data_IF_537253193207
#
_entry.id   IF_537253193207
#
_cell.length_a   1.000
_cell.length_b   1.000
_cell.length_c   1.000
_cell.angle_alpha   90.00
_cell.angle_beta   90.00
_cell.angle_gamma   90.00
#
_symmetry.space_group_name_H-M   'P 1'
#
loop_
_entity.id
_entity.type
_entity.pdbx_description
1 polymer ?
2 non-polymer ?
3 non-polymer ?
4 non-polymer ?
5 non-polymer ?
6 water ?
#
# COMPACT_ATOMS: atom_id res chain seq x y z
N UNK A 1 -19.88 14.63 15.39
CA UNK A 1 -19.74 13.33 14.68
C UNK A 1 -18.95 12.34 15.56
N UNK A 2 -19.67 11.51 16.30
CA UNK A 2 -19.02 10.52 17.18
C UNK A 2 -18.81 9.19 16.44
N UNK A 3 -17.54 8.79 16.37
CA UNK A 3 -17.17 7.51 15.76
C UNK A 3 -17.52 6.34 16.69
N UNK A 4 -17.56 5.11 16.14
CA UNK A 4 -17.81 3.94 17.01
C UNK A 4 -16.86 3.87 18.19
N UNK A 5 -17.37 3.48 19.36
CA UNK A 5 -16.52 3.24 20.52
C UNK A 5 -15.58 2.09 20.16
N UNK A 6 -14.28 2.35 20.29
CA UNK A 6 -13.28 1.38 19.90
C UNK A 6 -12.70 1.59 18.51
N UNK A 7 -13.16 2.63 17.82
CA UNK A 7 -12.63 2.95 16.48
C UNK A 7 -11.12 3.12 16.55
N UNK A 8 -10.43 2.63 15.53
CA UNK A 8 -8.97 2.66 15.53
C UNK A 8 -8.43 3.88 14.80
N UNK A 9 -7.63 4.66 15.50
CA UNK A 9 -6.97 5.85 14.92
C UNK A 9 -5.49 5.62 14.90
N UNK A 10 -4.94 5.62 13.69
CA UNK A 10 -3.57 5.20 13.49
C UNK A 10 -2.78 6.15 12.59
N UNK A 11 -1.49 5.90 12.50
CA UNK A 11 -0.63 6.50 11.48
C UNK A 11 0.28 5.41 10.96
N UNK A 12 0.87 5.62 9.79
CA UNK A 12 1.66 4.59 9.11
C UNK A 12 3.03 5.08 8.68
N UNK A 13 3.98 4.15 8.63
CA UNK A 13 5.30 4.38 8.00
C UNK A 13 5.66 3.11 7.24
N UNK A 14 6.75 3.18 6.48
CA UNK A 14 7.32 2.01 5.79
C UNK A 14 8.82 2.04 6.02
N UNK A 15 9.42 0.85 6.15
CA UNK A 15 10.82 0.72 6.55
C UNK A 15 11.79 1.54 5.70
N UNK A 16 11.74 1.38 4.38
CA UNK A 16 12.73 2.09 3.55
C UNK A 16 12.49 3.59 3.63
N UNK A 17 11.23 3.98 3.79
CA UNK A 17 10.91 5.40 3.77
C UNK A 17 11.36 6.14 5.04
N UNK A 18 11.51 5.43 6.16
CA UNK A 18 11.85 6.08 7.43
C UNK A 18 13.14 5.62 8.12
N UNK A 19 13.54 4.37 7.91
CA UNK A 19 14.53 3.77 8.80
C UNK A 19 15.96 4.31 8.70
N UNK A 20 16.43 4.56 7.48
CA UNK A 20 17.89 4.71 7.28
C UNK A 20 18.60 3.44 7.73
N UNK A 21 19.84 3.58 8.19
CA UNK A 21 20.63 2.41 8.61
C UNK A 21 20.66 1.34 7.53
N UNK A 22 20.78 1.79 6.28
CA UNK A 22 20.60 0.90 5.12
C UNK A 22 21.60 -0.27 5.06
N UNK A 23 22.76 -0.11 5.70
CA UNK A 23 23.77 -1.17 5.77
C UNK A 23 24.24 -1.40 7.22
N UNK A 24 23.46 -0.91 8.17
CA UNK A 24 23.79 -1.01 9.59
C UNK A 24 23.62 -2.43 10.09
N UNK A 25 24.56 -2.87 10.94
CA UNK A 25 24.44 -4.15 11.64
C UNK A 25 24.24 -5.38 10.73
N UNK A 26 24.89 -5.36 9.57
CA UNK A 26 24.86 -6.49 8.65
C UNK A 26 23.65 -6.58 7.74
N UNK A 27 22.78 -5.57 7.81
CA UNK A 27 21.63 -5.52 6.90
C UNK A 27 22.08 -5.68 5.44
N UNK A 28 21.38 -6.55 4.72
CA UNK A 28 21.61 -6.75 3.29
C UNK A 28 20.99 -5.63 2.46
N UNK A 29 21.49 -5.43 1.22
CA UNK A 29 20.90 -4.38 0.38
C UNK A 29 19.49 -4.74 -0.09
N UNK A 30 18.60 -3.74 -0.14
CA UNK A 30 17.32 -3.92 -0.81
C UNK A 30 17.36 -3.19 -2.15
N UNK A 31 16.33 -3.41 -2.95
CA UNK A 31 16.31 -2.87 -4.31
C UNK A 31 16.38 -1.35 -4.35
N UNK A 32 15.85 -0.68 -3.33
CA UNK A 32 15.95 0.78 -3.24
C UNK A 32 17.35 1.28 -2.90
N UNK A 33 18.13 0.49 -2.18
CA UNK A 33 19.53 0.84 -1.94
C UNK A 33 20.25 0.89 -3.28
N UNK A 34 20.12 -0.19 -4.05
CA UNK A 34 20.74 -0.27 -5.36
C UNK A 34 20.24 0.86 -6.26
N UNK A 35 18.93 1.04 -6.30
CA UNK A 35 18.29 1.98 -7.20
C UNK A 35 18.71 3.42 -6.92
N UNK A 36 18.66 3.84 -5.66
CA UNK A 36 18.98 5.23 -5.34
C UNK A 36 20.47 5.52 -5.47
N UNK A 37 21.30 4.52 -5.24
CA UNK A 37 22.74 4.69 -5.33
C UNK A 37 23.21 4.84 -6.77
N UNK A 38 22.42 4.33 -7.71
CA UNK A 38 22.77 4.42 -9.13
C UNK A 38 22.60 5.84 -9.66
N UNK A 39 21.76 6.63 -8.99
CA UNK A 39 21.51 8.02 -9.39
C UNK A 39 20.86 8.08 -10.76
N UNK A 40 21.33 9.03 -11.58
CA UNK A 40 20.79 9.21 -12.91
C UNK A 40 19.46 9.93 -12.92
N UNK A 41 19.19 10.68 -11.85
CA UNK A 41 18.03 11.57 -11.76
C UNK A 41 16.67 10.85 -11.80
N UNK A 42 16.64 9.60 -11.35
CA UNK A 42 15.38 8.85 -11.25
C UNK A 42 14.63 9.23 -9.99
N UNK A 43 15.39 9.65 -8.98
CA UNK A 43 14.83 10.21 -7.76
C UNK A 43 15.18 11.70 -7.73
N UNK A 44 14.24 12.50 -7.25
CA UNK A 44 14.46 13.93 -7.00
C UNK A 44 15.84 14.18 -6.39
N UNK A 45 16.59 15.05 -7.05
CA UNK A 45 17.97 15.42 -6.63
C UNK A 45 18.89 14.25 -6.25
N UNK A 46 18.70 13.09 -6.86
CA UNK A 46 19.51 11.90 -6.57
C UNK A 46 19.52 11.53 -5.09
N UNK A 47 18.41 11.81 -4.41
CA UNK A 47 18.31 11.54 -2.99
C UNK A 47 18.22 10.05 -2.71
N UNK A 48 18.50 9.66 -1.48
CA UNK A 48 18.45 8.26 -1.10
C UNK A 48 17.80 8.12 0.26
N UNK A 49 17.42 6.89 0.60
CA UNK A 49 16.97 6.59 1.95
C UNK A 49 18.09 6.05 2.84
N UNK A 50 19.33 6.43 2.57
CA UNK A 50 20.46 5.95 3.39
C UNK A 50 20.25 6.27 4.87
N UNK A 51 19.72 7.46 5.14
CA UNK A 51 19.41 7.91 6.48
C UNK A 51 17.89 8.11 6.64
N UNK A 52 17.25 8.77 5.69
CA UNK A 52 15.83 9.11 5.77
C UNK A 52 15.51 9.78 7.12
N UNK A 53 14.52 9.26 7.86
CA UNK A 53 14.18 9.82 9.18
C UNK A 53 15.08 9.30 10.30
N UNK A 54 15.92 8.33 9.97
CA UNK A 54 16.81 7.73 10.95
C UNK A 54 16.06 6.91 11.99
N UNK A 55 14.90 6.38 11.63
CA UNK A 55 14.08 5.66 12.59
C UNK A 55 14.71 4.38 13.12
N UNK A 56 15.71 3.85 12.41
CA UNK A 56 16.42 2.67 12.91
C UNK A 56 17.24 3.04 14.15
N UNK A 57 17.67 4.30 14.17
CA UNK A 57 18.48 4.86 15.25
C UNK A 57 17.62 5.58 16.30
N UNK A 58 16.49 6.13 15.83
CA UNK A 58 15.70 7.07 16.60
C UNK A 58 14.27 6.58 16.87
N UNK A 59 14.10 5.26 17.03
CA UNK A 59 12.78 4.74 17.35
C UNK A 59 12.14 5.47 18.54
N UNK A 60 12.92 5.76 19.58
CA UNK A 60 12.40 6.44 20.77
C UNK A 60 11.73 7.76 20.39
N UNK A 61 12.26 8.42 19.37
CA UNK A 61 11.66 9.68 18.91
C UNK A 61 10.32 9.45 18.23
N UNK A 62 10.23 8.37 17.44
CA UNK A 62 8.96 7.98 16.82
C UNK A 62 7.91 7.63 17.87
N UNK A 63 8.32 6.90 18.91
CA UNK A 63 7.44 6.54 20.00
C UNK A 63 6.88 7.79 20.69
N UNK A 64 7.73 8.79 20.92
CA UNK A 64 7.25 10.08 21.46
C UNK A 64 6.13 10.68 20.61
N UNK A 65 6.34 10.70 19.30
CA UNK A 65 5.32 11.19 18.36
C UNK A 65 4.01 10.40 18.45
N UNK A 66 4.13 9.08 18.47
CA UNK A 66 2.97 8.18 18.56
C UNK A 66 2.17 8.43 19.84
N UNK A 67 2.88 8.56 20.96
CA UNK A 67 2.26 8.87 22.24
C UNK A 67 1.58 10.25 22.27
N UNK A 68 2.23 11.25 21.68
CA UNK A 68 1.65 12.59 21.57
C UNK A 68 0.34 12.58 20.80
N UNK A 69 0.31 11.82 19.71
CA UNK A 69 -0.91 11.70 18.94
C UNK A 69 -2.02 10.95 19.68
N UNK A 70 -1.62 10.03 20.55
CA UNK A 70 -2.57 9.15 21.23
C UNK A 70 -3.14 8.08 20.31
N UNK A 71 -2.36 7.68 19.31
CA UNK A 71 -2.78 6.59 18.42
C UNK A 71 -3.23 5.37 19.19
N UNK A 72 -4.27 4.71 18.67
CA UNK A 72 -4.68 3.40 19.18
C UNK A 72 -3.92 2.27 18.49
N UNK A 73 -3.53 2.52 17.24
CA UNK A 73 -2.80 1.56 16.42
C UNK A 73 -1.66 2.29 15.70
N UNK A 74 -0.61 1.54 15.38
CA UNK A 74 0.49 2.08 14.60
C UNK A 74 0.89 1.07 13.54
N UNK A 75 0.90 1.53 12.30
CA UNK A 75 1.30 0.68 11.17
C UNK A 75 2.74 0.96 10.76
N UNK A 76 3.54 -0.11 10.69
CA UNK A 76 4.93 -0.01 10.23
C UNK A 76 5.27 -1.26 9.43
N UNK A 77 6.38 -1.21 8.69
CA UNK A 77 6.81 -2.41 7.95
C UNK A 77 8.10 -3.00 8.49
N UNK A 78 8.27 -4.29 8.22
CA UNK A 78 9.50 -5.00 8.54
C UNK A 78 10.39 -5.00 7.31
N UNK A 79 11.67 -4.67 7.49
CA UNK A 79 12.61 -4.73 6.38
C UNK A 79 13.10 -6.15 6.20
N UNK A 80 12.71 -6.78 5.09
CA UNK A 80 13.09 -8.15 4.76
C UNK A 80 14.62 -8.30 4.72
N UNK A 81 15.28 -7.35 4.05
CA UNK A 81 16.73 -7.39 3.92
C UNK A 81 17.44 -7.07 5.23
N UNK A 82 16.77 -6.35 6.14
CA UNK A 82 17.34 -6.13 7.47
C UNK A 82 17.32 -7.41 8.29
N UNK A 83 16.19 -8.12 8.23
CA UNK A 83 16.02 -9.34 9.01
C UNK A 83 16.82 -10.51 8.44
N UNK A 84 16.75 -10.67 7.12
CA UNK A 84 17.36 -11.79 6.40
C UNK A 84 18.18 -11.17 5.28
N UNK A 85 19.45 -10.83 5.58
CA UNK A 85 20.29 -10.10 4.61
C UNK A 85 20.35 -10.70 3.21
N UNK A 86 20.24 -12.02 3.09
CA UNK A 86 20.17 -12.66 1.77
C UNK A 86 18.76 -13.07 1.32
N UNK A 87 17.75 -12.69 2.11
CA UNK A 87 16.36 -13.00 1.81
C UNK A 87 15.88 -14.33 2.38
N UNK A 88 16.81 -15.15 2.89
CA UNK A 88 16.49 -16.46 3.44
C UNK A 88 16.87 -16.58 4.92
N UNK A 89 16.29 -17.58 5.59
CA UNK A 89 16.58 -17.83 7.00
C UNK A 89 17.89 -18.57 7.26
N UNK A 90 18.70 -18.78 6.22
CA UNK A 90 20.04 -19.36 6.41
C UNK A 90 20.94 -18.50 7.29
N UNK A 91 20.66 -17.19 7.30
CA UNK A 91 21.39 -16.22 8.10
C UNK A 91 20.39 -15.21 8.65
N UNK A 92 20.31 -15.13 9.97
CA UNK A 92 19.38 -14.18 10.63
C UNK A 92 20.16 -13.03 11.27
N UNK A 93 19.74 -11.80 10.98
CA UNK A 93 20.30 -10.62 11.64
C UNK A 93 19.58 -10.35 12.95
N UNK A 94 20.19 -10.76 14.05
CA UNK A 94 19.54 -10.63 15.36
C UNK A 94 19.27 -9.19 15.77
N UNK A 95 20.12 -8.27 15.34
CA UNK A 95 19.90 -6.87 15.65
C UNK A 95 18.65 -6.34 14.93
N UNK A 96 18.35 -6.92 13.76
CA UNK A 96 17.09 -6.68 13.06
C UNK A 96 15.89 -7.12 13.89
N UNK A 97 15.94 -8.36 14.38
CA UNK A 97 14.88 -8.88 15.27
C UNK A 97 14.73 -8.00 16.51
N UNK A 98 15.85 -7.69 17.18
CA UNK A 98 15.80 -6.87 18.39
C UNK A 98 15.13 -5.52 18.14
N UNK A 99 15.48 -4.89 17.02
CA UNK A 99 14.89 -3.61 16.63
C UNK A 99 13.35 -3.67 16.56
N UNK A 100 12.83 -4.63 15.81
CA UNK A 100 11.37 -4.73 15.65
C UNK A 100 10.66 -5.19 16.91
N UNK A 101 11.32 -6.06 17.67
CA UNK A 101 10.77 -6.47 18.96
C UNK A 101 10.67 -5.28 19.92
N UNK A 102 11.63 -4.37 19.85
CA UNK A 102 11.58 -3.17 20.68
C UNK A 102 10.41 -2.27 20.27
N UNK A 103 10.16 -2.12 18.96
CA UNK A 103 8.99 -1.37 18.48
C UNK A 103 7.70 -1.98 19.02
N UNK A 104 7.56 -3.30 18.83
CA UNK A 104 6.36 -4.00 19.22
C UNK A 104 6.14 -3.92 20.73
N UNK A 105 7.20 -4.19 21.49
CA UNK A 105 7.08 -4.19 22.95
C UNK A 105 6.78 -2.80 23.51
N UNK A 106 7.37 -1.79 22.89
CA UNK A 106 7.15 -0.40 23.31
C UNK A 106 5.72 0.02 22.99
N UNK A 107 5.22 -0.39 21.81
CA UNK A 107 3.85 -0.07 21.45
C UNK A 107 2.88 -0.68 22.46
N UNK A 108 3.04 -1.97 22.72
CA UNK A 108 2.11 -2.67 23.61
C UNK A 108 2.12 -2.14 25.04
N UNK A 109 3.30 -1.78 25.56
CA UNK A 109 3.37 -1.28 26.93
C UNK A 109 2.69 0.10 27.05
N UNK A 110 2.49 0.74 25.90
CA UNK A 110 1.81 2.04 25.80
C UNK A 110 0.39 1.92 25.24
N UNK A 111 -0.12 0.70 25.16
CA UNK A 111 -1.51 0.44 24.75
C UNK A 111 -1.80 0.70 23.28
N UNK A 112 -0.74 0.68 22.46
CA UNK A 112 -0.88 0.87 21.02
C UNK A 112 -0.74 -0.48 20.31
N UNK A 113 -1.70 -0.78 19.45
CA UNK A 113 -1.74 -2.03 18.71
C UNK A 113 -0.92 -1.96 17.40
N UNK A 114 0.08 -2.84 17.26
CA UNK A 114 0.83 -2.86 15.99
C UNK A 114 0.04 -3.46 14.82
N UNK A 115 0.14 -2.80 13.67
CA UNK A 115 -0.35 -3.35 12.40
C UNK A 115 0.89 -3.46 11.53
N UNK A 116 1.30 -4.69 11.21
CA UNK A 116 2.64 -4.91 10.66
C UNK A 116 2.60 -5.35 9.20
N UNK A 117 3.30 -4.58 8.36
CA UNK A 117 3.45 -4.90 6.94
C UNK A 117 4.72 -5.74 6.77
N UNK A 118 4.60 -6.92 6.15
CA UNK A 118 5.80 -7.75 5.94
C UNK A 118 6.72 -7.19 4.87
N UNK A 119 6.11 -6.65 3.81
CA UNK A 119 6.84 -6.32 2.61
C UNK A 119 6.23 -5.07 1.97
N UNK A 120 7.03 -4.00 1.89
CA UNK A 120 6.55 -2.69 1.46
C UNK A 120 7.49 -2.12 0.38
N UNK A 121 7.37 -2.67 -0.81
CA UNK A 121 8.11 -2.20 -2.00
C UNK A 121 9.63 -2.43 -1.96
N UNK A 122 10.11 -3.19 -0.98
CA UNK A 122 11.56 -3.23 -0.66
C UNK A 122 12.21 -4.63 -0.68
N UNK A 123 12.16 -5.30 -1.83
CA UNK A 123 12.71 -6.65 -1.94
C UNK A 123 14.21 -6.65 -1.66
N UNK A 124 14.71 -7.69 -0.96
CA UNK A 124 16.16 -7.86 -0.89
C UNK A 124 16.75 -7.92 -2.30
N UNK A 125 17.91 -7.29 -2.51
CA UNK A 125 18.50 -7.26 -3.83
C UNK A 125 18.80 -8.67 -4.33
N UNK A 126 19.25 -9.54 -3.42
CA UNK A 126 19.54 -10.94 -3.76
C UNK A 126 18.34 -11.59 -4.47
N UNK A 127 17.14 -11.35 -3.94
CA UNK A 127 15.94 -11.95 -4.50
C UNK A 127 15.50 -11.33 -5.83
N UNK A 128 15.76 -10.04 -5.99
CA UNK A 128 15.51 -9.40 -7.27
C UNK A 128 16.44 -9.96 -8.34
N UNK A 129 17.71 -10.17 -7.97
CA UNK A 129 18.69 -10.78 -8.88
C UNK A 129 18.26 -12.18 -9.30
N UNK A 130 17.51 -12.84 -8.42
CA UNK A 130 16.98 -14.19 -8.70
C UNK A 130 15.63 -14.16 -9.44
N UNK A 131 15.21 -12.99 -9.92
CA UNK A 131 14.02 -12.86 -10.76
C UNK A 131 12.94 -11.95 -10.21
N UNK A 132 13.06 -11.62 -8.93
CA UNK A 132 12.04 -10.86 -8.23
C UNK A 132 10.67 -11.45 -8.44
N UNK A 133 9.68 -10.60 -8.63
CA UNK A 133 8.29 -11.05 -8.80
C UNK A 133 7.99 -11.60 -10.19
N UNK A 134 9.01 -11.63 -11.04
CA UNK A 134 8.86 -12.15 -12.39
C UNK A 134 9.11 -13.66 -12.49
N UNK A 135 9.65 -14.26 -11.42
CA UNK A 135 10.00 -15.68 -11.38
C UNK A 135 9.21 -16.42 -10.29
N UNK A 136 8.89 -17.69 -10.54
CA UNK A 136 8.11 -18.50 -9.60
C UNK A 136 8.78 -18.69 -8.23
N UNK A 137 10.11 -18.65 -8.22
CA UNK A 137 10.89 -18.88 -7.00
C UNK A 137 10.51 -17.93 -5.86
N UNK A 138 10.06 -16.73 -6.23
CA UNK A 138 9.70 -15.72 -5.23
C UNK A 138 8.58 -16.18 -4.29
N UNK A 139 7.73 -17.08 -4.77
CA UNK A 139 6.55 -17.49 -4.01
C UNK A 139 6.97 -18.21 -2.73
N UNK A 140 7.84 -19.20 -2.87
CA UNK A 140 8.37 -19.92 -1.70
C UNK A 140 9.25 -19.02 -0.83
N UNK A 141 10.03 -18.14 -1.46
CA UNK A 141 10.87 -17.21 -0.72
C UNK A 141 10.01 -16.34 0.18
N UNK A 142 8.93 -15.81 -0.38
CA UNK A 142 8.01 -14.97 0.38
C UNK A 142 7.30 -15.75 1.48
N UNK A 143 6.81 -16.94 1.15
CA UNK A 143 6.10 -17.75 2.14
C UNK A 143 7.00 -18.05 3.34
N UNK A 144 8.25 -18.42 3.05
CA UNK A 144 9.22 -18.71 4.12
C UNK A 144 9.55 -17.46 4.97
N UNK A 145 9.67 -16.31 4.33
CA UNK A 145 9.85 -15.06 5.06
C UNK A 145 8.63 -14.76 5.97
N UNK A 146 7.43 -14.91 5.41
CA UNK A 146 6.19 -14.69 6.16
C UNK A 146 6.14 -15.57 7.40
N UNK A 147 6.44 -16.87 7.23
CA UNK A 147 6.43 -17.80 8.36
C UNK A 147 7.44 -17.40 9.43
N UNK A 148 8.63 -16.99 8.99
CA UNK A 148 9.63 -16.48 9.91
C UNK A 148 9.09 -15.28 10.71
N UNK A 149 8.41 -14.36 10.02
CA UNK A 149 7.83 -13.20 10.69
C UNK A 149 6.73 -13.59 11.66
N UNK A 150 5.80 -14.43 11.22
CA UNK A 150 4.73 -14.93 12.08
C UNK A 150 5.30 -15.60 13.34
N UNK A 151 6.30 -16.46 13.12
CA UNK A 151 6.94 -17.18 14.23
C UNK A 151 7.63 -16.24 15.22
N UNK A 152 8.32 -15.22 14.70
CA UNK A 152 9.14 -14.34 15.54
C UNK A 152 8.34 -13.29 16.31
N UNK A 153 7.30 -12.76 15.66
CA UNK A 153 6.61 -11.59 16.20
C UNK A 153 5.14 -11.83 16.51
N UNK A 154 4.58 -12.92 15.99
CA UNK A 154 3.12 -13.16 16.01
C UNK A 154 2.54 -13.54 17.36
N UNK A 155 3.40 -13.78 18.34
CA UNK A 155 2.95 -13.92 19.72
C UNK A 155 2.40 -12.59 20.27
N UNK A 156 2.80 -11.49 19.63
CA UNK A 156 2.38 -10.15 20.04
C UNK A 156 1.62 -9.41 18.93
N UNK A 157 2.03 -9.62 17.68
CA UNK A 157 1.39 -8.96 16.55
C UNK A 157 0.20 -9.77 16.08
N UNK A 158 -0.97 -9.13 16.01
CA UNK A 158 -2.19 -9.84 15.57
C UNK A 158 -2.84 -9.32 14.29
N UNK A 159 -2.27 -8.29 13.69
CA UNK A 159 -2.84 -7.71 12.48
C UNK A 159 -1.71 -7.52 11.48
N UNK A 160 -1.83 -8.21 10.35
CA UNK A 160 -0.74 -8.30 9.38
C UNK A 160 -1.18 -7.85 8.01
N UNK A 161 -0.29 -7.10 7.33
CA UNK A 161 -0.43 -6.80 5.91
C UNK A 161 0.75 -7.50 5.23
N UNK A 162 0.46 -8.51 4.43
CA UNK A 162 1.53 -9.30 3.82
C UNK A 162 2.33 -8.46 2.84
N UNK A 163 1.63 -7.85 1.89
CA UNK A 163 2.24 -7.10 0.82
C UNK A 163 1.57 -5.74 0.72
N UNK A 164 2.35 -4.66 0.84
CA UNK A 164 1.83 -3.32 0.56
C UNK A 164 1.53 -3.13 -0.92
N UNK A 165 0.28 -2.76 -1.23
CA UNK A 165 -0.14 -2.38 -2.59
C UNK A 165 0.48 -3.19 -3.73
N UNK A 166 0.18 -4.48 -3.77
CA UNK A 166 0.63 -5.36 -4.85
C UNK A 166 0.27 -4.79 -6.23
N UNK A 167 -0.83 -4.04 -6.31
CA UNK A 167 -1.24 -3.41 -7.56
C UNK A 167 -0.28 -2.30 -8.02
N UNK A 168 0.07 -1.40 -7.11
CA UNK A 168 1.04 -0.35 -7.43
C UNK A 168 2.42 -0.94 -7.69
N UNK A 169 2.82 -1.93 -6.89
CA UNK A 169 4.13 -2.57 -7.08
C UNK A 169 4.25 -3.20 -8.45
N UNK A 170 3.26 -3.99 -8.84
CA UNK A 170 3.22 -4.64 -10.16
C UNK A 170 3.46 -3.64 -11.28
N UNK A 171 2.73 -2.54 -11.21
CA UNK A 171 2.79 -1.52 -12.25
C UNK A 171 4.10 -0.76 -12.21
N UNK A 172 4.46 -0.25 -11.04
CA UNK A 172 5.60 0.64 -10.93
C UNK A 172 6.95 -0.06 -11.13
N UNK A 173 7.11 -1.23 -10.49
CA UNK A 173 8.35 -1.97 -10.57
C UNK A 173 8.50 -2.77 -11.86
N UNK A 174 7.40 -3.36 -12.34
CA UNK A 174 7.51 -4.37 -13.39
C UNK A 174 6.86 -4.06 -14.72
N UNK A 175 5.95 -3.09 -14.75
CA UNK A 175 5.35 -2.69 -16.03
C UNK A 175 5.97 -1.41 -16.56
N UNK A 176 5.90 -0.34 -15.76
CA UNK A 176 6.43 0.95 -16.16
C UNK A 176 7.92 1.06 -15.90
N UNK A 177 8.40 0.30 -14.92
CA UNK A 177 9.81 0.32 -14.53
C UNK A 177 10.24 1.65 -13.94
N UNK A 178 9.32 2.30 -13.23
CA UNK A 178 9.62 3.57 -12.57
C UNK A 178 10.23 3.35 -11.19
N UNK A 179 9.89 2.21 -10.59
CA UNK A 179 10.49 1.75 -9.35
C UNK A 179 11.52 0.67 -9.70
N UNK A 180 12.46 0.36 -8.76
CA UNK A 180 13.39 -0.75 -9.02
C UNK A 180 12.63 -2.04 -9.35
N UNK A 181 13.15 -2.83 -10.30
CA UNK A 181 14.46 -2.66 -10.91
C UNK A 181 14.52 -2.14 -12.35
N UNK A 182 13.51 -1.46 -12.89
CA UNK A 182 13.56 -0.02 -13.12
C UNK A 182 13.65 -0.19 -14.66
N UNK A 183 13.17 -1.35 -15.11
CA UNK A 183 13.16 -1.76 -16.52
C UNK A 183 11.72 -1.80 -17.04
N UNK A 184 11.41 -0.98 -18.07
CA UNK A 184 10.06 -1.04 -18.65
C UNK A 184 9.70 -2.37 -19.32
N UNK A 185 8.51 -2.87 -19.01
CA UNK A 185 7.93 -4.02 -19.71
C UNK A 185 6.44 -3.71 -19.95
N UNK A 186 6.17 -2.68 -20.76
CA UNK A 186 4.79 -2.20 -20.98
C UNK A 186 3.83 -3.30 -21.42
N UNK A 187 2.76 -3.47 -20.65
CA UNK A 187 1.70 -4.42 -20.99
C UNK A 187 2.02 -5.87 -20.72
N UNK A 188 3.24 -6.16 -20.23
CA UNK A 188 3.65 -7.54 -19.99
C UNK A 188 4.11 -7.81 -18.55
N UNK A 189 5.04 -7.00 -18.05
CA UNK A 189 5.64 -7.22 -16.75
C UNK A 189 4.69 -7.10 -15.57
N UNK A 190 3.72 -6.20 -15.68
CA UNK A 190 2.76 -5.96 -14.60
C UNK A 190 1.94 -7.20 -14.28
N UNK A 191 1.34 -7.79 -15.31
CA UNK A 191 0.51 -8.99 -15.15
C UNK A 191 1.31 -10.18 -14.62
N UNK A 192 2.54 -10.33 -15.10
CA UNK A 192 3.37 -11.45 -14.65
C UNK A 192 3.70 -11.31 -13.17
N UNK A 193 4.07 -10.11 -12.74
CA UNK A 193 4.33 -9.84 -11.33
C UNK A 193 3.05 -10.02 -10.49
N UNK A 194 1.94 -9.49 -10.99
CA UNK A 194 0.66 -9.59 -10.29
C UNK A 194 0.31 -11.04 -9.96
N UNK A 195 0.55 -11.91 -10.93
CA UNK A 195 0.22 -13.31 -10.80
C UNK A 195 0.99 -13.94 -9.63
N UNK A 196 2.29 -13.65 -9.57
CA UNK A 196 3.14 -14.19 -8.49
C UNK A 196 2.86 -13.53 -7.14
N UNK A 197 2.54 -12.23 -7.15
CA UNK A 197 2.19 -11.53 -5.91
C UNK A 197 0.93 -12.14 -5.28
N UNK A 198 -0.06 -12.41 -6.11
CA UNK A 198 -1.31 -13.02 -5.68
C UNK A 198 -1.03 -14.42 -5.10
N UNK A 199 -0.28 -15.24 -5.82
CA UNK A 199 0.04 -16.59 -5.36
C UNK A 199 0.82 -16.56 -4.05
N UNK A 200 1.81 -15.67 -3.95
CA UNK A 200 2.63 -15.53 -2.74
C UNK A 200 1.78 -15.10 -1.54
N UNK A 201 0.91 -14.11 -1.77
CA UNK A 201 0.01 -13.72 -0.71
C UNK A 201 -0.83 -14.89 -0.20
N UNK A 202 -1.51 -15.57 -1.12
CA UNK A 202 -2.36 -16.72 -0.77
C UNK A 202 -1.58 -17.79 -0.02
N UNK A 203 -0.36 -18.09 -0.48
CA UNK A 203 0.48 -19.06 0.18
C UNK A 203 0.76 -18.66 1.64
N UNK A 204 1.11 -17.40 1.84
CA UNK A 204 1.40 -16.89 3.18
C UNK A 204 0.16 -16.93 4.10
N UNK A 205 -1.01 -16.68 3.53
CA UNK A 205 -2.27 -16.76 4.26
C UNK A 205 -2.50 -18.19 4.72
N UNK A 206 -2.31 -19.14 3.81
CA UNK A 206 -2.46 -20.56 4.18
C UNK A 206 -1.46 -21.00 5.23
N UNK A 207 -0.22 -20.50 5.14
CA UNK A 207 0.76 -20.76 6.19
C UNK A 207 0.29 -20.23 7.53
N UNK A 208 -0.24 -19.01 7.52
CA UNK A 208 -0.78 -18.44 8.75
C UNK A 208 -1.92 -19.30 9.29
N UNK A 209 -2.87 -19.59 8.41
CA UNK A 209 -4.07 -20.31 8.79
C UNK A 209 -3.76 -21.67 9.40
N UNK A 210 -2.79 -22.37 8.80
CA UNK A 210 -2.49 -23.76 9.18
C UNK A 210 -1.52 -23.87 10.35
N UNK A 211 -0.58 -22.92 10.45
CA UNK A 211 0.50 -23.03 11.42
C UNK A 211 0.46 -22.06 12.59
N UNK A 212 -0.23 -20.94 12.43
CA UNK A 212 -0.17 -19.88 13.41
C UNK A 212 -1.49 -19.37 13.99
N UNK A 213 -2.57 -19.50 13.22
CA UNK A 213 -3.83 -18.86 13.59
C UNK A 213 -4.42 -19.41 14.89
N UNK A 214 -4.38 -20.73 15.06
CA UNK A 214 -4.99 -21.35 16.25
C UNK A 214 -4.40 -20.75 17.53
N UNK A 215 -3.08 -20.62 17.59
CA UNK A 215 -2.43 -20.12 18.80
C UNK A 215 -2.41 -18.60 18.87
N UNK A 216 -2.11 -17.95 17.75
CA UNK A 216 -1.94 -16.49 17.71
C UNK A 216 -3.22 -15.68 17.59
N UNK A 217 -4.22 -16.24 16.90
CA UNK A 217 -5.58 -15.67 16.82
C UNK A 217 -5.58 -14.25 16.25
N UNK A 218 -4.78 -14.05 15.21
CA UNK A 218 -4.73 -12.77 14.52
C UNK A 218 -5.42 -12.85 13.18
N UNK A 219 -5.19 -11.85 12.35
CA UNK A 219 -5.72 -11.88 11.01
C UNK A 219 -4.77 -11.22 10.04
N UNK A 220 -4.95 -11.61 8.78
CA UNK A 220 -3.99 -11.35 7.72
C UNK A 220 -4.73 -10.84 6.49
N UNK A 221 -4.22 -9.75 5.94
CA UNK A 221 -4.67 -9.30 4.63
C UNK A 221 -3.50 -8.78 3.80
N UNK A 222 -3.83 -8.18 2.66
CA UNK A 222 -2.84 -7.45 1.85
C UNK A 222 -3.50 -6.12 1.53
N UNK A 223 -2.70 -5.06 1.38
CA UNK A 223 -3.30 -3.75 1.14
C UNK A 223 -3.35 -3.45 -0.35
N UNK A 224 -4.42 -2.78 -0.76
CA UNK A 224 -4.60 -2.45 -2.16
C UNK A 224 -4.83 -0.95 -2.31
N UNK A 225 -4.05 -0.33 -3.18
CA UNK A 225 -4.26 1.06 -3.57
C UNK A 225 -5.58 1.16 -4.33
N UNK A 226 -6.38 2.18 -4.03
CA UNK A 226 -7.61 2.41 -4.76
C UNK A 226 -7.77 3.89 -5.05
N UNK A 227 -7.99 4.19 -6.33
CA UNK A 227 -8.37 5.52 -6.80
C UNK A 227 -9.86 5.41 -7.10
N UNK A 228 -10.68 6.26 -6.48
CA UNK A 228 -12.08 6.24 -6.87
C UNK A 228 -12.21 6.79 -8.29
N UNK A 229 -13.14 6.23 -9.07
CA UNK A 229 -13.24 6.61 -10.49
C UNK A 229 -14.68 6.90 -10.91
N UNK A 230 -14.83 8.02 -11.60
CA UNK A 230 -16.13 8.47 -12.11
C UNK A 230 -16.06 8.67 -13.63
N UNK A 231 -17.20 8.48 -14.33
CA UNK A 231 -17.23 8.78 -15.76
C UNK A 231 -16.96 10.26 -16.00
N UNK A 232 -16.15 10.56 -17.03
CA UNK A 232 -15.83 11.95 -17.37
C UNK A 232 -17.10 12.70 -17.78
N UNK A 233 -17.87 12.07 -18.66
CA UNK A 233 -19.21 12.51 -19.01
C UNK A 233 -20.20 11.58 -18.32
N UNK A 234 -20.92 12.08 -17.29
CA UNK A 234 -21.85 11.24 -16.52
C UNK A 234 -22.99 10.69 -17.37
N UNK A 235 -23.30 11.37 -18.47
CA UNK A 235 -24.38 10.95 -19.38
C UNK A 235 -23.92 9.98 -20.46
N UNK A 236 -22.63 9.69 -20.50
CA UNK A 236 -22.07 8.76 -21.47
C UNK A 236 -22.07 7.33 -20.94
N UNK A 237 -22.72 6.42 -21.67
CA UNK A 237 -22.73 4.99 -21.31
C UNK A 237 -21.33 4.40 -21.41
N UNK A 238 -20.60 4.77 -22.47
CA UNK A 238 -19.23 4.30 -22.64
C UNK A 238 -18.31 4.77 -21.51
N UNK A 239 -18.49 6.01 -21.06
CA UNK A 239 -17.72 6.54 -19.93
C UNK A 239 -18.12 5.88 -18.61
N UNK A 240 -19.42 5.62 -18.45
CA UNK A 240 -19.92 4.90 -17.27
C UNK A 240 -19.25 3.53 -17.17
N UNK A 241 -19.30 2.78 -18.27
CA UNK A 241 -18.73 1.42 -18.36
C UNK A 241 -17.22 1.46 -18.20
N UNK A 242 -16.60 2.48 -18.79
CA UNK A 242 -15.15 2.67 -18.72
C UNK A 242 -14.67 2.91 -17.28
N UNK A 243 -15.39 3.75 -16.53
CA UNK A 243 -15.04 3.99 -15.13
C UNK A 243 -15.14 2.72 -14.27
N UNK A 244 -16.21 1.95 -14.46
CA UNK A 244 -16.35 0.68 -13.74
C UNK A 244 -15.26 -0.31 -14.13
N UNK A 245 -14.96 -0.36 -15.43
CA UNK A 245 -13.91 -1.26 -15.93
C UNK A 245 -12.54 -0.87 -15.38
N UNK A 246 -12.30 0.43 -15.21
CA UNK A 246 -11.04 0.94 -14.66
C UNK A 246 -10.91 0.57 -13.18
N UNK A 247 -12.01 0.61 -12.44
CA UNK A 247 -12.02 0.13 -11.05
C UNK A 247 -11.70 -1.36 -11.03
N UNK A 248 -12.32 -2.10 -11.93
CA UNK A 248 -12.13 -3.54 -12.03
C UNK A 248 -10.67 -3.90 -12.36
N UNK A 249 -10.07 -3.16 -13.30
CA UNK A 249 -8.67 -3.37 -13.68
C UNK A 249 -7.66 -3.10 -12.56
N UNK A 250 -7.82 -2.01 -11.81
CA UNK A 250 -6.77 -1.63 -10.85
C UNK A 250 -6.97 -2.19 -9.43
N UNK A 251 -8.22 -2.46 -9.09
CA UNK A 251 -8.56 -2.91 -7.73
C UNK A 251 -9.05 -4.35 -7.72
N UNK A 252 -10.09 -4.64 -8.50
CA UNK A 252 -10.71 -5.96 -8.44
C UNK A 252 -9.83 -7.05 -9.06
N UNK A 253 -8.87 -6.65 -9.89
CA UNK A 253 -7.93 -7.60 -10.48
C UNK A 253 -7.27 -8.41 -9.37
N UNK A 254 -6.91 -7.74 -8.28
CA UNK A 254 -6.34 -8.41 -7.11
C UNK A 254 -7.39 -8.89 -6.11
N UNK A 255 -8.42 -8.09 -5.87
CA UNK A 255 -9.36 -8.40 -4.81
C UNK A 255 -10.32 -9.53 -5.17
N UNK A 256 -10.73 -9.62 -6.44
CA UNK A 256 -11.63 -10.71 -6.83
C UNK A 256 -11.03 -12.10 -6.57
N UNK A 257 -9.82 -12.38 -7.08
CA UNK A 257 -9.29 -13.73 -6.77
C UNK A 257 -9.18 -14.02 -5.25
N UNK A 258 -8.71 -13.04 -4.49
CA UNK A 258 -8.38 -13.26 -3.08
C UNK A 258 -9.63 -13.29 -2.18
N UNK A 259 -10.60 -12.42 -2.47
CA UNK A 259 -11.81 -12.34 -1.64
C UNK A 259 -13.00 -13.16 -2.15
N UNK A 260 -13.07 -13.42 -3.46
CA UNK A 260 -14.29 -13.97 -4.06
C UNK A 260 -14.16 -15.41 -4.55
N UNK A 261 -13.37 -15.64 -5.60
CA UNK A 261 -13.39 -16.96 -6.23
C UNK A 261 -12.07 -17.46 -6.79
N UNK A 262 -10.96 -16.81 -6.47
CA UNK A 262 -9.65 -17.28 -6.88
C UNK A 262 -9.29 -17.05 -8.33
N UNK A 263 -10.09 -16.26 -9.04
CA UNK A 263 -9.80 -15.95 -10.44
C UNK A 263 -9.96 -14.46 -10.72
N UNK A 264 -9.32 -14.01 -11.79
CA UNK A 264 -9.40 -12.62 -12.26
C UNK A 264 -10.83 -12.27 -12.70
N UNK A 265 -11.15 -10.97 -12.75
CA UNK A 265 -12.41 -10.53 -13.37
C UNK A 265 -12.49 -10.93 -14.83
N UNK A 266 -13.70 -11.29 -15.25
CA UNK A 266 -13.96 -11.75 -16.60
C UNK A 266 -13.62 -10.70 -17.65
N UNK A 267 -13.95 -9.45 -17.36
CA UNK A 267 -13.66 -8.35 -18.29
C UNK A 267 -12.15 -8.12 -18.45
N UNK A 268 -11.39 -8.39 -17.39
CA UNK A 268 -9.93 -8.26 -17.43
C UNK A 268 -9.39 -9.36 -18.36
N UNK A 269 -9.81 -10.59 -18.11
CA UNK A 269 -9.38 -11.74 -18.90
C UNK A 269 -9.77 -11.59 -20.37
N UNK A 270 -11.00 -11.15 -20.63
CA UNK A 270 -11.46 -11.01 -22.02
C UNK A 270 -10.75 -9.88 -22.77
N UNK A 271 -10.61 -8.71 -22.14
CA UNK A 271 -9.90 -7.57 -22.76
C UNK A 271 -8.46 -7.90 -23.11
N UNK A 272 -7.70 -8.42 -22.15
CA UNK A 272 -6.30 -8.72 -22.39
C UNK A 272 -6.13 -9.85 -23.42
N UNK A 273 -6.98 -10.87 -23.35
CA UNK A 273 -6.92 -11.98 -24.33
C UNK A 273 -7.17 -11.48 -25.75
N UNK A 274 -8.17 -10.62 -25.91
CA UNK A 274 -8.54 -10.09 -27.23
C UNK A 274 -7.40 -9.25 -27.81
N UNK A 275 -6.84 -8.35 -26.99
CA UNK A 275 -5.71 -7.51 -27.39
C UNK A 275 -4.50 -8.37 -27.74
N UNK A 276 -4.22 -9.34 -26.88
CA UNK A 276 -3.05 -10.21 -27.05
C UNK A 276 -3.11 -10.95 -28.38
N UNK A 277 -4.29 -11.51 -28.69
CA UNK A 277 -4.46 -12.23 -29.95
C UNK A 277 -4.20 -11.31 -31.15
N UNK A 278 -4.73 -10.08 -31.11
CA UNK A 278 -4.53 -9.12 -32.21
C UNK A 278 -3.06 -8.75 -32.37
N UNK A 279 -2.34 -8.75 -31.26
CA UNK A 279 -0.93 -8.37 -31.22
C UNK A 279 0.01 -9.50 -31.69
N UNK A 280 -0.54 -10.69 -31.90
CA UNK A 280 0.26 -11.82 -32.41
C UNK A 280 0.85 -12.74 -31.35
N UNK A 281 0.33 -12.66 -30.13
CA UNK A 281 0.70 -13.61 -29.09
C UNK A 281 -0.11 -14.89 -29.24
N UNK A 282 0.55 -16.05 -29.07
CA UNK A 282 -0.15 -17.34 -29.06
C UNK A 282 -0.92 -17.60 -27.75
N UNK A 283 -0.70 -16.77 -26.76
CA UNK A 283 -1.37 -16.90 -25.46
C UNK A 283 -1.57 -15.50 -24.89
N UNK A 284 -2.54 -15.35 -24.00
CA UNK A 284 -2.82 -14.04 -23.40
C UNK A 284 -1.66 -13.55 -22.54
N UNK A 285 -1.46 -12.23 -22.54
CA UNK A 285 -0.45 -11.61 -21.68
C UNK A 285 -0.85 -11.70 -20.20
N UNK A 286 -2.12 -12.00 -19.94
CA UNK A 286 -2.57 -12.27 -18.58
C UNK A 286 -2.43 -13.76 -18.31
N UNK A 287 -1.55 -14.14 -17.34
CA UNK A 287 -1.42 -15.56 -17.02
C UNK A 287 -2.71 -16.17 -16.47
N UNK A 288 -2.85 -17.49 -16.62
CA UNK A 288 -4.02 -18.20 -16.14
C UNK A 288 -3.72 -18.95 -14.83
N UNK A 289 -4.66 -18.86 -13.90
CA UNK A 289 -4.62 -19.72 -12.72
C UNK A 289 -5.19 -21.07 -13.11
N UNK A 290 -4.53 -22.14 -12.67
CA UNK A 290 -5.09 -23.48 -12.78
C UNK A 290 -6.26 -23.60 -11.82
N UNK A 291 -7.07 -24.65 -11.97
CA UNK A 291 -8.21 -24.83 -11.07
C UNK A 291 -7.74 -25.02 -9.62
N UNK A 292 -6.63 -25.73 -9.43
CA UNK A 292 -6.09 -25.93 -8.09
C UNK A 292 -5.59 -24.60 -7.48
N UNK A 293 -4.96 -23.76 -8.30
CA UNK A 293 -4.56 -22.42 -7.88
C UNK A 293 -5.75 -21.55 -7.48
N UNK A 294 -6.83 -21.60 -8.28
CA UNK A 294 -8.06 -20.88 -7.94
C UNK A 294 -8.58 -21.29 -6.56
N UNK A 295 -8.56 -22.60 -6.28
CA UNK A 295 -9.03 -23.14 -5.01
C UNK A 295 -8.18 -22.68 -3.83
N UNK A 296 -6.88 -22.54 -4.09
CA UNK A 296 -5.88 -22.16 -3.10
C UNK A 296 -5.92 -20.65 -2.79
N UNK A 297 -6.22 -19.86 -3.82
CA UNK A 297 -6.23 -18.40 -3.71
C UNK A 297 -7.52 -17.86 -3.10
N UNK A 298 -8.65 -18.50 -3.44
CA UNK A 298 -9.96 -18.08 -2.94
C UNK A 298 -10.01 -18.00 -1.42
N UNK A 299 -10.46 -16.85 -0.92
CA UNK A 299 -10.74 -16.66 0.49
C UNK A 299 -9.51 -16.53 1.37
N UNK A 300 -8.49 -15.85 0.86
CA UNK A 300 -7.23 -15.71 1.58
C UNK A 300 -7.00 -14.30 2.14
N UNK A 301 -8.06 -13.66 2.60
CA UNK A 301 -7.93 -12.41 3.34
C UNK A 301 -8.98 -12.31 4.42
N UNK A 302 -8.56 -11.84 5.59
CA UNK A 302 -9.41 -11.84 6.78
C UNK A 302 -10.14 -10.52 6.97
N UNK A 303 -9.68 -9.50 6.25
CA UNK A 303 -10.29 -8.17 6.25
C UNK A 303 -9.85 -7.47 4.96
N UNK A 304 -10.52 -6.36 4.64
CA UNK A 304 -10.16 -5.59 3.46
C UNK A 304 -9.31 -4.40 3.86
N UNK A 305 -8.08 -4.36 3.35
CA UNK A 305 -7.16 -3.27 3.63
C UNK A 305 -7.02 -2.43 2.37
N UNK A 306 -7.47 -1.18 2.47
CA UNK A 306 -7.47 -0.29 1.33
C UNK A 306 -6.69 0.99 1.62
N UNK A 307 -6.05 1.54 0.59
CA UNK A 307 -5.22 2.73 0.73
C UNK A 307 -5.73 3.74 -0.27
N UNK A 308 -6.34 4.81 0.23
CA UNK A 308 -7.01 5.79 -0.61
C UNK A 308 -6.36 7.17 -0.49
N UNK A 309 -6.12 7.79 -1.64
CA UNK A 309 -5.61 9.16 -1.67
C UNK A 309 -6.39 10.12 -2.56
N UNK A 310 -6.97 9.60 -3.64
CA UNK A 310 -7.46 10.50 -4.69
C UNK A 310 -8.48 9.85 -5.62
N UNK A 311 -9.07 10.67 -6.49
CA UNK A 311 -10.10 10.26 -7.42
C UNK A 311 -9.71 10.75 -8.83
N UNK A 312 -10.20 10.08 -9.87
CA UNK A 312 -10.02 10.54 -11.25
C UNK A 312 -11.30 10.40 -12.06
N UNK A 313 -11.39 11.19 -13.13
CA UNK A 313 -12.41 10.99 -14.16
C UNK A 313 -11.89 10.02 -15.21
N UNK A 314 -12.80 9.22 -15.77
CA UNK A 314 -12.42 8.20 -16.75
C UNK A 314 -13.18 8.41 -18.06
N UNK A 315 -12.45 8.36 -19.16
CA UNK A 315 -13.05 8.40 -20.48
C UNK A 315 -12.73 7.11 -21.23
N UNK A 316 -13.72 6.55 -21.93
CA UNK A 316 -13.47 5.44 -22.84
C UNK A 316 -12.48 5.90 -23.91
N UNK A 317 -11.47 5.06 -24.16
CA UNK A 317 -10.50 5.33 -25.22
C UNK A 317 -10.21 4.04 -25.97
N UNK A 318 -10.85 3.88 -27.13
CA UNK A 318 -10.70 2.66 -27.92
C UNK A 318 -9.24 2.44 -28.32
N UNK A 319 -8.77 1.21 -28.15
CA UNK A 319 -7.43 0.85 -28.56
C UNK A 319 -7.42 0.50 -30.06
N UNK A 320 -7.69 1.49 -30.88
CA UNK A 320 -7.86 1.32 -32.33
C UNK A 320 -6.61 0.73 -32.99
N UNK A 321 -5.44 1.16 -32.53
CA UNK A 321 -4.14 0.76 -33.10
C UNK A 321 -3.57 -0.52 -32.51
N UNK A 322 -4.24 -1.09 -31.51
CA UNK A 322 -3.78 -2.30 -30.84
C UNK A 322 -2.44 -2.10 -30.14
N UNK A 323 -2.26 -0.92 -29.54
CA UNK A 323 -1.04 -0.59 -28.81
C UNK A 323 -0.92 -1.46 -27.57
N UNK A 324 0.30 -1.60 -27.09
CA UNK A 324 0.62 -2.48 -25.97
C UNK A 324 0.80 -1.70 -24.67
N UNK A 325 -0.04 -2.01 -23.69
CA UNK A 325 0.02 -1.36 -22.38
C UNK A 325 -1.25 -1.62 -21.59
N UNK A 326 -1.22 -1.31 -20.30
CA UNK A 326 -2.35 -1.60 -19.41
C UNK A 326 -3.55 -0.68 -19.67
N UNK A 327 -3.29 0.61 -19.84
CA UNK A 327 -4.36 1.56 -20.16
C UNK A 327 -5.05 1.18 -21.47
N UNK A 328 -4.24 0.71 -22.42
CA UNK A 328 -4.75 0.27 -23.72
C UNK A 328 -5.58 -1.00 -23.61
N UNK A 329 -5.15 -1.93 -22.74
CA UNK A 329 -5.94 -3.13 -22.45
C UNK A 329 -7.30 -2.78 -21.87
N UNK A 330 -7.31 -1.80 -20.96
CA UNK A 330 -8.54 -1.37 -20.30
C UNK A 330 -9.39 -0.46 -21.18
N UNK A 331 -8.75 0.09 -22.23
CA UNK A 331 -9.39 1.04 -23.17
C UNK A 331 -10.00 2.23 -22.44
N UNK A 332 -9.15 2.87 -21.63
CA UNK A 332 -9.54 4.06 -20.87
C UNK A 332 -8.47 5.17 -21.01
N UNK A 333 -8.81 6.35 -20.53
CA UNK A 333 -7.85 7.40 -20.21
C UNK A 333 -8.34 8.02 -18.92
N UNK A 334 -7.43 8.54 -18.11
CA UNK A 334 -7.80 9.20 -16.87
C UNK A 334 -7.28 10.62 -16.81
N UNK A 335 -8.03 11.48 -16.13
CA UNK A 335 -7.64 12.86 -15.90
C UNK A 335 -8.48 13.44 -14.75
N UNK A 336 -7.98 14.52 -14.12
CA UNK A 336 -8.75 15.14 -13.05
C UNK A 336 -9.83 16.10 -13.56
N UNK A 337 -10.80 16.40 -12.69
CA UNK A 337 -11.71 17.52 -12.89
C UNK A 337 -10.88 18.78 -12.65
N UNK A 338 -10.97 19.77 -13.57
CA UNK A 338 -10.24 21.04 -13.43
C UNK A 338 -10.47 21.78 -12.12
N UNK A 339 -11.64 21.58 -11.52
CA UNK A 339 -12.01 22.27 -10.28
C UNK A 339 -11.32 21.75 -9.00
N UNK A 340 -10.74 20.56 -9.06
CA UNK A 340 -10.09 19.97 -7.87
C UNK A 340 -8.71 20.58 -7.59
N UNK A 341 -8.43 20.80 -6.30
CA UNK A 341 -7.09 21.20 -5.86
C UNK A 341 -6.16 19.99 -5.85
N UNK A 342 -4.85 20.24 -5.89
CA UNK A 342 -3.85 19.16 -5.90
C UNK A 342 -2.45 19.56 -5.41
N UNK A 343 -1.74 18.57 -4.86
CA UNK A 343 -0.29 18.59 -4.77
C UNK A 343 0.17 17.31 -5.50
N UNK A 344 0.99 17.50 -6.54
CA UNK A 344 1.36 16.41 -7.44
C UNK A 344 0.13 15.62 -7.89
N UNK A 345 0.19 14.29 -7.75
CA UNK A 345 -0.91 13.41 -8.20
C UNK A 345 -2.09 13.32 -7.20
N UNK A 346 -1.92 13.90 -6.02
CA UNK A 346 -2.94 13.82 -4.99
C UNK A 346 -3.92 14.97 -5.18
N UNK A 347 -4.94 14.73 -5.99
CA UNK A 347 -6.07 15.65 -6.11
C UNK A 347 -7.03 15.42 -4.94
N UNK A 348 -7.42 16.52 -4.30
CA UNK A 348 -8.25 16.47 -3.10
C UNK A 348 -9.72 16.23 -3.47
N UNK A 349 -10.17 15.00 -3.26
CA UNK A 349 -11.54 14.61 -3.55
C UNK A 349 -12.03 13.74 -2.40
N UNK A 350 -12.34 14.38 -1.25
CA UNK A 350 -12.69 13.61 -0.04
C UNK A 350 -13.86 12.66 -0.23
N UNK A 351 -14.88 13.06 -1.00
CA UNK A 351 -16.04 12.20 -1.19
C UNK A 351 -15.71 10.88 -1.90
N UNK A 352 -14.57 10.83 -2.60
CA UNK A 352 -14.11 9.61 -3.23
C UNK A 352 -13.97 8.46 -2.24
N UNK A 353 -13.54 8.77 -1.01
CA UNK A 353 -13.40 7.71 0.01
C UNK A 353 -14.74 7.09 0.42
N UNK A 354 -15.80 7.89 0.43
CA UNK A 354 -17.13 7.40 0.76
C UNK A 354 -17.64 6.46 -0.32
N UNK A 355 -17.51 6.88 -1.58
CA UNK A 355 -17.90 6.06 -2.72
C UNK A 355 -17.12 4.76 -2.75
N UNK A 356 -15.83 4.83 -2.46
CA UNK A 356 -14.95 3.67 -2.39
C UNK A 356 -15.37 2.68 -1.30
N UNK A 357 -15.59 3.19 -0.10
CA UNK A 357 -16.00 2.34 1.02
C UNK A 357 -17.32 1.63 0.74
N UNK A 358 -18.29 2.34 0.15
CA UNK A 358 -19.56 1.73 -0.24
C UNK A 358 -19.36 0.66 -1.33
N UNK A 359 -18.48 0.96 -2.29
CA UNK A 359 -18.11 -0.02 -3.31
C UNK A 359 -17.55 -1.29 -2.69
N UNK A 360 -16.64 -1.15 -1.73
CA UNK A 360 -16.03 -2.31 -1.07
C UNK A 360 -17.10 -3.12 -0.33
N UNK A 361 -17.97 -2.43 0.40
CA UNK A 361 -19.08 -3.08 1.10
C UNK A 361 -19.98 -3.86 0.14
N UNK A 362 -20.35 -3.24 -0.97
CA UNK A 362 -21.26 -3.83 -1.95
C UNK A 362 -20.65 -4.97 -2.76
N UNK A 363 -19.34 -4.90 -2.96
CA UNK A 363 -18.65 -5.82 -3.86
C UNK A 363 -18.02 -7.00 -3.12
N UNK A 364 -17.59 -6.77 -1.88
CA UNK A 364 -16.85 -7.77 -1.11
C UNK A 364 -17.56 -8.27 0.16
N UNK A 365 -18.89 -8.34 0.07
CA UNK A 365 -19.74 -8.95 1.10
C UNK A 365 -19.58 -8.28 2.48
N UNK A 366 -19.59 -6.96 2.48
CA UNK A 366 -19.59 -6.19 3.72
C UNK A 366 -18.47 -6.61 4.67
N UNK A 367 -17.19 -6.48 4.22
CA UNK A 367 -16.08 -6.97 5.03
C UNK A 367 -15.70 -5.96 6.12
N UNK A 368 -14.90 -6.42 7.07
CA UNK A 368 -14.16 -5.51 7.94
C UNK A 368 -13.22 -4.72 7.05
N UNK A 369 -13.24 -3.40 7.19
CA UNK A 369 -12.34 -2.56 6.41
C UNK A 369 -11.36 -1.81 7.32
N UNK A 370 -10.08 -1.90 6.98
CA UNK A 370 -9.05 -1.00 7.51
C UNK A 370 -8.58 -0.11 6.37
N UNK A 371 -8.61 1.21 6.58
CA UNK A 371 -7.91 2.12 5.67
C UNK A 371 -6.48 2.18 6.19
N UNK A 372 -5.58 1.47 5.51
CA UNK A 372 -4.21 1.34 6.00
C UNK A 372 -3.28 2.49 5.57
N UNK A 373 -3.76 3.30 4.63
CA UNK A 373 -3.14 4.60 4.30
C UNK A 373 -4.16 5.57 3.73
N UNK A 374 -4.03 6.82 4.17
CA UNK A 374 -4.71 7.97 3.57
C UNK A 374 -3.96 9.20 4.05
N UNK A 375 -3.80 10.20 3.19
CA UNK A 375 -3.15 11.43 3.63
C UNK A 375 -2.98 12.43 2.51
N UNK A 376 -2.23 13.49 2.83
CA UNK A 376 -2.02 14.62 1.93
C UNK A 376 -0.59 15.11 2.08
N UNK A 377 0.09 15.37 0.96
CA UNK A 377 1.43 15.91 1.03
C UNK A 377 1.44 17.44 1.01
N UNK A 378 2.51 18.02 1.53
CA UNK A 378 2.83 19.41 1.25
C UNK A 378 4.15 19.46 0.50
N UNK A 379 4.25 20.42 -0.42
CA UNK A 379 5.48 20.66 -1.15
C UNK A 379 6.55 21.23 -0.22
N UNK A 380 7.78 20.81 -0.45
CA UNK A 380 8.90 21.23 0.37
C UNK A 380 9.42 22.55 -0.18
N UNK A 381 9.54 23.55 0.70
CA UNK A 381 9.25 23.48 2.12
C UNK A 381 7.96 24.20 2.60
N UNK A 382 7.51 23.97 3.86
CA UNK A 382 6.17 23.20 3.95
C UNK A 382 5.87 23.90 5.28
N UNK A 383 4.80 24.67 5.38
CA UNK A 383 4.55 25.42 6.62
C UNK A 383 4.20 24.49 7.76
N UNK A 384 4.70 24.76 8.96
CA UNK A 384 4.33 24.00 10.17
C UNK A 384 2.85 24.19 10.51
N UNK A 385 2.35 25.40 10.34
CA UNK A 385 0.95 25.68 10.58
C UNK A 385 0.15 25.38 9.30
N UNK A 386 -0.08 24.10 9.05
CA UNK A 386 -0.66 23.62 7.80
C UNK A 386 -2.19 23.57 7.85
N UNK A 387 -2.79 24.74 8.05
CA UNK A 387 -4.25 24.82 8.21
C UNK A 387 -5.02 24.36 6.96
N UNK A 388 -4.48 24.66 5.78
CA UNK A 388 -5.11 24.24 4.54
C UNK A 388 -5.16 22.71 4.44
N UNK A 389 -4.04 22.06 4.71
CA UNK A 389 -3.99 20.60 4.66
C UNK A 389 -4.93 20.00 5.69
N UNK A 390 -4.96 20.59 6.89
CA UNK A 390 -5.84 20.07 7.92
C UNK A 390 -7.31 20.07 7.49
N UNK A 391 -7.73 21.11 6.77
CA UNK A 391 -9.08 21.15 6.21
C UNK A 391 -9.38 19.93 5.31
N UNK A 392 -8.39 19.51 4.53
CA UNK A 392 -8.54 18.31 3.68
C UNK A 392 -8.78 17.08 4.54
N UNK A 393 -8.04 16.95 5.64
CA UNK A 393 -8.27 15.85 6.59
C UNK A 393 -9.67 15.90 7.19
N UNK A 394 -10.06 17.07 7.71
CA UNK A 394 -11.39 17.26 8.29
C UNK A 394 -12.50 16.82 7.32
N UNK A 395 -12.41 17.27 6.08
CA UNK A 395 -13.38 16.87 5.05
C UNK A 395 -13.37 15.36 4.84
N UNK A 396 -12.18 14.75 4.84
CA UNK A 396 -12.09 13.32 4.67
C UNK A 396 -12.73 12.57 5.85
N UNK A 397 -12.51 13.06 7.06
CA UNK A 397 -13.10 12.46 8.25
C UNK A 397 -14.64 12.52 8.22
N UNK A 398 -15.17 13.64 7.73
CA UNK A 398 -16.61 13.79 7.58
C UNK A 398 -17.19 12.75 6.61
N UNK A 399 -16.42 12.44 5.57
CA UNK A 399 -16.80 11.41 4.61
C UNK A 399 -16.70 10.01 5.20
N UNK A 400 -15.71 9.77 6.05
CA UNK A 400 -15.61 8.49 6.76
C UNK A 400 -16.82 8.30 7.67
N UNK A 401 -17.20 9.38 8.34
CA UNK A 401 -18.35 9.33 9.23
C UNK A 401 -19.62 9.01 8.44
N UNK A 402 -19.77 9.64 7.28
CA UNK A 402 -20.89 9.38 6.39
C UNK A 402 -20.96 7.91 5.96
N UNK A 403 -19.81 7.36 5.58
CA UNK A 403 -19.70 5.95 5.18
C UNK A 403 -20.20 5.02 6.29
N UNK A 404 -19.78 5.32 7.52
CA UNK A 404 -20.16 4.51 8.68
C UNK A 404 -21.65 4.69 9.01
N UNK A 405 -22.09 5.94 9.03
CA UNK A 405 -23.43 6.25 9.54
C UNK A 405 -24.53 6.03 8.50
N UNK A 406 -24.35 6.57 7.31
CA UNK A 406 -25.34 6.42 6.25
C UNK A 406 -25.23 5.07 5.55
N UNK A 407 -24.02 4.67 5.18
CA UNK A 407 -23.83 3.47 4.37
C UNK A 407 -23.53 2.19 5.16
N UNK A 408 -23.41 2.33 6.49
CA UNK A 408 -23.14 1.20 7.41
C UNK A 408 -21.94 0.36 6.98
N UNK A 409 -20.90 1.04 6.50
CA UNK A 409 -19.66 0.39 6.14
C UNK A 409 -18.93 0.03 7.42
N UNK A 410 -18.35 -1.17 7.44
CA UNK A 410 -17.66 -1.67 8.63
C UNK A 410 -16.20 -1.22 8.68
N UNK A 411 -16.01 0.09 8.65
CA UNK A 411 -14.68 0.67 8.78
C UNK A 411 -14.28 0.63 10.25
N UNK A 412 -13.21 -0.10 10.57
CA UNK A 412 -12.74 -0.23 11.96
C UNK A 412 -11.46 0.54 12.29
N UNK A 413 -10.63 0.79 11.30
CA UNK A 413 -9.35 1.49 11.53
C UNK A 413 -9.08 2.47 10.41
N UNK A 414 -8.64 3.67 10.79
CA UNK A 414 -8.14 4.66 9.84
C UNK A 414 -6.67 4.93 10.15
N UNK A 415 -5.83 4.81 9.12
CA UNK A 415 -4.38 5.02 9.27
C UNK A 415 -3.92 6.19 8.40
N UNK A 416 -3.44 7.24 9.05
CA UNK A 416 -2.88 8.38 8.34
C UNK A 416 -1.50 8.04 7.78
N UNK A 417 -1.31 8.23 6.47
CA UNK A 417 0.04 8.29 5.88
C UNK A 417 0.50 9.76 5.84
N UNK A 418 1.52 10.18 6.60
CA UNK A 418 2.43 9.36 7.42
C UNK A 418 2.42 9.85 8.87
N UNK A 419 2.82 8.99 9.87
CA UNK A 419 3.66 9.65 10.97
C UNK A 419 4.62 10.78 10.73
N UNK A 420 5.55 10.54 9.83
CA UNK A 420 6.67 11.45 9.62
C UNK A 420 6.77 11.84 8.17
N UNK A 421 7.31 13.03 7.90
CA UNK A 421 7.81 13.32 6.58
C UNK A 421 8.89 12.30 6.30
N UNK A 422 8.93 11.78 5.08
CA UNK A 422 9.83 10.68 4.80
C UNK A 422 10.29 10.64 3.34
N UNK A 423 10.99 9.58 2.99
CA UNK A 423 11.47 9.38 1.63
C UNK A 423 10.31 8.94 0.73
N UNK A 424 9.75 9.89 0.00
CA UNK A 424 8.58 9.63 -0.83
C UNK A 424 8.99 9.07 -2.20
N UNK A 425 9.63 7.90 -2.16
CA UNK A 425 10.05 7.18 -3.37
C UNK A 425 10.69 8.13 -4.39
N UNK A 426 10.23 8.16 -5.63
CA UNK A 426 10.91 8.98 -6.65
C UNK A 426 10.89 10.49 -6.40
N UNK A 427 10.00 10.94 -5.51
CA UNK A 427 9.91 12.34 -5.11
C UNK A 427 10.92 12.69 -4.03
N UNK A 428 11.59 11.68 -3.49
CA UNK A 428 12.53 11.89 -2.39
C UNK A 428 11.90 12.68 -1.25
N UNK A 429 12.63 13.66 -0.73
CA UNK A 429 12.14 14.44 0.42
C UNK A 429 11.32 15.68 0.03
N UNK A 430 11.07 15.82 -1.27
CA UNK A 430 10.36 16.99 -1.82
C UNK A 430 8.84 16.96 -1.57
N UNK A 431 8.34 15.82 -1.13
CA UNK A 431 6.92 15.61 -0.86
C UNK A 431 6.78 15.19 0.60
N UNK A 432 6.10 16.01 1.39
CA UNK A 432 6.06 15.86 2.84
C UNK A 432 4.66 15.44 3.33
N UNK A 433 4.51 14.16 3.64
CA UNK A 433 3.22 13.57 4.02
C UNK A 433 3.03 13.47 5.54
N UNK A 434 4.05 13.83 6.30
CA UNK A 434 4.04 13.59 7.74
C UNK A 434 3.06 14.42 8.53
N UNK A 435 2.59 13.86 9.65
CA UNK A 435 1.95 14.63 10.69
C UNK A 435 3.02 15.35 11.50
N UNK A 436 4.22 14.77 11.50
CA UNK A 436 5.39 15.41 12.06
C UNK A 436 6.38 15.80 10.98
N UNK A 437 6.85 17.04 11.06
CA UNK A 437 7.90 17.56 10.20
C UNK A 437 9.25 16.95 10.59
N UNK A 438 10.06 16.61 9.59
CA UNK A 438 11.42 16.12 9.84
C UNK A 438 12.41 17.00 9.09
N UNK A 439 13.46 17.45 9.78
CA UNK A 439 14.51 18.23 9.13
C UNK A 439 15.62 17.30 8.66
N UNK A 440 15.64 17.04 7.35
CA UNK A 440 16.57 16.07 6.74
C UNK A 440 17.98 16.63 6.54
N UNK A 441 18.13 17.93 6.80
CA UNK A 441 19.42 18.62 6.74
C UNK A 441 20.13 18.63 8.10
N UNK A 442 19.42 18.16 9.12
CA UNK A 442 19.92 18.12 10.49
C UNK A 442 20.26 16.68 10.81
N UNK A 443 21.52 16.40 11.22
CA UNK A 443 21.94 15.01 11.46
C UNK A 443 21.17 14.31 12.59
N UNK A 444 20.49 15.07 13.44
CA UNK A 444 19.65 14.50 14.50
C UNK A 444 18.22 14.22 14.02
N UNK A 445 17.89 14.65 12.80
CA UNK A 445 16.56 14.42 12.20
C UNK A 445 15.39 14.74 13.15
N UNK A 446 15.37 15.97 13.69
CA UNK A 446 14.35 16.31 14.68
C UNK A 446 12.95 16.23 14.11
N UNK A 447 12.01 15.71 14.92
CA UNK A 447 10.59 15.68 14.61
C UNK A 447 9.87 16.81 15.34
N UNK A 448 9.05 17.56 14.60
CA UNK A 448 8.25 18.67 15.15
C UNK A 448 6.83 18.58 14.57
N UNK A 449 5.80 18.71 15.43
CA UNK A 449 4.43 18.55 14.94
C UNK A 449 4.02 19.63 13.95
N UNK A 450 3.35 19.22 12.88
CA UNK A 450 2.54 20.15 12.10
C UNK A 450 1.29 20.44 12.90
N UNK A 451 0.54 21.47 12.51
CA UNK A 451 -0.76 21.73 13.11
C UNK A 451 -1.68 20.51 12.98
N UNK A 452 -1.62 19.82 11.85
CA UNK A 452 -2.39 18.60 11.63
C UNK A 452 -2.17 17.56 12.73
N UNK A 453 -0.95 17.46 13.27
CA UNK A 453 -0.69 16.53 14.37
C UNK A 453 -1.50 16.90 15.61
N UNK A 454 -1.54 18.19 15.92
CA UNK A 454 -2.27 18.66 17.10
C UNK A 454 -3.77 18.46 16.90
N UNK A 455 -4.25 18.75 15.70
CA UNK A 455 -5.67 18.61 15.37
C UNK A 455 -6.11 17.15 15.32
N UNK A 456 -5.24 16.28 14.81
CA UNK A 456 -5.53 14.86 14.77
C UNK A 456 -5.59 14.27 16.19
N UNK A 457 -4.69 14.70 17.06
CA UNK A 457 -4.73 14.24 18.45
C UNK A 457 -6.07 14.60 19.12
N UNK A 458 -6.61 15.77 18.77
CA UNK A 458 -7.90 16.20 19.29
C UNK A 458 -9.03 15.30 18.81
N UNK A 459 -9.04 14.99 17.51
CA UNK A 459 -10.02 14.05 16.93
C UNK A 459 -9.97 12.71 17.66
N UNK A 460 -8.76 12.17 17.84
CA UNK A 460 -8.58 10.90 18.55
C UNK A 460 -9.11 10.98 19.98
N UNK A 461 -8.76 12.04 20.69
CA UNK A 461 -9.15 12.22 22.09
C UNK A 461 -10.68 12.29 22.24
N UNK A 462 -11.32 12.97 21.31
CA UNK A 462 -12.78 13.09 21.31
C UNK A 462 -13.48 11.94 20.60
N UNK A 463 -12.69 11.06 19.96
CA UNK A 463 -13.20 10.02 19.07
C UNK A 463 -14.20 10.55 18.04
N UNK A 464 -13.86 11.67 17.42
CA UNK A 464 -14.71 12.25 16.41
C UNK A 464 -14.55 13.74 16.26
N UNK A 465 -15.51 14.34 15.56
CA UNK A 465 -15.40 15.69 15.02
C UNK A 465 -16.55 16.56 15.51
N UNK A 466 -16.38 17.88 15.40
CA UNK A 466 -17.44 18.82 15.77
C UNK A 466 -18.09 19.47 14.54
#
# INVERSE_FOLDING_TARGET
>A
MAFPAGFGWAAATAAYQVEGGWDADGKGPCVWDTFTHQGGERVFKNQTGDVACGSYTLWEEDLKCIKQLGLTHYRFSLSWSRLLPDGTTGFINQKGIDYYNKIIDDLLKNGVTPIVTLYHFDLPQTLEDQGGWLSEAIIESFDKYAQFCFSTFGDRVKQWITINEANVLSVMSYDLGMFPPGIPHFGTGGYQAAHNLIKAHARSWHSYDSLFRKKQKGMVSLSLFAVWLEPADPNSVSDQEAAKRAITFHLDLFAKPIFIDGDYPEVVKSQIASMSQKQGYPSSRLPEFTEEEKKMIKGTADFFAVQYYTTRLIKYQENKKGELGILQDAEIEFFPDPSWKNVDWIYVVPWGVCKLLKYIKDTYNNPVIYITENGFPQSDPAPLDDTQRWEYFRQTFQELFKAIQLDKVNLQVYCAWSLLDNFEWNQGYSSRFGLFHVDFEDPARPRVPYTSAKEYAKIIRNNGLEAHL
#
